data_IF_104988800834
#
_entry.id   IF_104988800834
#
_cell.length_a   1.000
_cell.length_b   1.000
_cell.length_c   1.000
_cell.angle_alpha   90.00
_cell.angle_beta   90.00
_cell.angle_gamma   90.00
#
_symmetry.space_group_name_H-M   'P 1'
#
loop_
_entity.id
_entity.type
_entity.pdbx_description
1 polymer ?
#
# COMPACT_ATOMS: atom_id res chain seq x y z
N UNK A 1 5.06 -21.44 -13.15
CA UNK A 1 6.47 -21.30 -13.68
C UNK A 1 5.91 -19.88 -14.75
N UNK A 2 7.05 -19.56 -14.97
CA UNK A 2 6.99 -17.72 -15.29
C UNK A 2 7.38 -18.17 -16.57
N UNK A 3 6.89 -17.40 -17.75
CA UNK A 3 6.49 -17.58 -19.48
C UNK A 3 6.78 -16.50 -19.67
N UNK A 4 7.95 -16.43 -20.31
CA UNK A 4 8.53 -15.05 -20.94
C UNK A 4 8.21 -14.88 -22.56
N UNK A 5 7.22 -14.17 -23.17
CA UNK A 5 7.11 -13.97 -24.19
C UNK A 5 7.86 -12.38 -24.65
N UNK A 6 8.41 -12.74 -26.21
CA UNK A 6 9.02 -10.94 -26.99
C UNK A 6 7.94 -10.91 -27.67
N UNK A 7 7.59 -9.47 -27.51
CA UNK A 7 5.81 -8.95 -28.71
C UNK A 7 6.24 -8.10 -28.41
N UNK A 8 6.09 -6.69 -29.79
CA UNK A 8 6.18 -5.77 -29.97
C UNK A 8 7.85 -5.00 -29.18
N UNK A 9 8.82 -5.85 -29.87
CA UNK A 9 10.17 -4.86 -28.82
C UNK A 9 9.90 -5.22 -27.52
N UNK A 10 8.81 -5.58 -26.55
CA UNK A 10 8.43 -5.69 -25.25
C UNK A 10 9.10 -7.19 -24.62
N UNK A 11 9.03 -7.28 -23.30
CA UNK A 11 8.82 -8.82 -23.33
C UNK A 11 7.81 -9.11 -21.69
N UNK A 12 6.71 -9.66 -22.69
CA UNK A 12 5.46 -10.04 -21.83
C UNK A 12 5.66 -11.80 -20.71
N UNK A 13 5.70 -11.30 -19.40
CA UNK A 13 5.74 -12.08 -19.07
C UNK A 13 4.69 -12.45 -18.03
N UNK A 14 3.90 -13.76 -18.00
CA UNK A 14 3.05 -14.15 -17.17
C UNK A 14 3.33 -15.48 -16.94
N UNK A 15 3.13 -15.54 -15.19
CA UNK A 15 3.29 -16.21 -14.17
C UNK A 15 1.59 -16.98 -14.03
N UNK A 16 2.04 -18.30 -14.10
CA UNK A 16 0.83 -19.38 -13.42
C UNK A 16 1.32 -20.46 -12.42
N UNK A 17 0.48 -20.69 -11.31
CA UNK A 17 1.25 -21.12 -10.19
C UNK A 17 -0.08 -21.98 -9.88
N UNK A 18 -0.10 -23.05 -9.42
CA UNK A 18 -1.57 -23.41 -9.07
C UNK A 18 -1.98 -23.04 -7.41
N UNK A 19 -3.10 -22.27 -7.25
CA UNK A 19 -3.71 -21.67 -5.41
C UNK A 19 -3.31 -20.42 -6.05
N UNK A 20 -2.77 -19.68 -7.30
CA UNK A 20 -2.63 -18.25 -7.04
C UNK A 20 -2.96 -17.93 -8.73
N UNK A 21 -3.92 -16.67 -8.44
CA UNK A 21 -4.39 -15.91 -9.67
C UNK A 21 -2.92 -15.60 -11.05
N UNK A 22 -3.52 -15.61 -11.66
CA UNK A 22 -2.23 -15.57 -13.07
C UNK A 22 -1.73 -13.89 -12.79
N UNK A 23 -0.69 -13.97 -13.04
CA UNK A 23 0.14 -12.99 -13.08
C UNK A 23 0.59 -11.90 -14.59
N UNK A 24 0.30 -11.20 -14.73
CA UNK A 24 0.99 -10.33 -16.02
C UNK A 24 1.63 -9.05 -16.01
N UNK A 25 2.76 -8.88 -16.69
CA UNK A 25 3.68 -7.86 -16.49
C UNK A 25 4.40 -7.77 -17.96
N UNK A 26 4.52 -6.55 -18.33
CA UNK A 26 5.47 -6.20 -19.49
C UNK A 26 6.55 -5.28 -19.06
N UNK A 27 7.83 -5.42 -19.61
CA UNK A 27 8.83 -5.25 -19.41
C UNK A 27 9.53 -4.62 -21.05
N UNK A 28 10.69 -3.77 -21.06
CA UNK A 28 11.39 -3.26 -22.25
C UNK A 28 12.20 -4.08 -22.22
N UNK A 29 12.78 -4.01 -20.72
CA UNK A 29 14.32 -5.57 -20.58
C UNK A 29 13.90 -6.57 -20.18
N UNK A 30 14.89 -7.65 -21.13
CA UNK A 30 14.65 -9.05 -20.24
C UNK A 30 15.26 -9.37 -19.25
N UNK A 31 16.70 -8.68 -19.08
CA UNK A 31 16.78 -8.83 -17.29
C UNK A 31 16.13 -8.27 -16.25
N UNK A 32 15.31 -7.21 -16.74
CA UNK A 32 13.98 -6.81 -15.26
C UNK A 32 12.83 -7.85 -15.65
N UNK A 33 12.67 -8.21 -16.81
CA UNK A 33 11.36 -9.16 -16.98
C UNK A 33 12.01 -10.73 -16.16
N UNK A 34 13.03 -11.06 -15.88
CA UNK A 34 13.64 -12.29 -15.32
C UNK A 34 13.47 -12.25 -13.93
N UNK A 35 13.97 -10.75 -13.61
CA UNK A 35 14.39 -10.59 -11.77
C UNK A 35 12.70 -10.28 -11.22
N UNK A 36 12.01 -9.95 -11.83
CA UNK A 36 10.57 -9.54 -11.44
C UNK A 36 9.92 -10.61 -11.07
N UNK A 37 10.31 -11.63 -12.23
CA UNK A 37 9.22 -13.40 -12.47
C UNK A 37 10.10 -14.31 -11.36
N UNK A 38 11.14 -14.25 -11.14
CA UNK A 38 11.94 -14.88 -10.62
C UNK A 38 11.52 -14.25 -8.85
N UNK A 39 10.80 -12.92 -8.52
CA UNK A 39 10.89 -12.43 -6.69
C UNK A 39 9.10 -12.81 -6.99
N UNK A 40 8.30 -12.75 -8.07
CA UNK A 40 7.35 -13.46 -7.71
C UNK A 40 7.11 -14.85 -7.50
N UNK A 41 7.79 -15.66 -8.47
CA UNK A 41 7.85 -17.10 -7.94
C UNK A 41 8.34 -17.37 -6.31
N UNK A 42 9.54 -17.01 -6.24
CA UNK A 42 9.49 -17.13 -4.93
C UNK A 42 8.76 -16.30 -4.18
N UNK A 43 8.27 -15.53 -3.90
CA UNK A 43 6.97 -14.77 -2.94
C UNK A 43 5.60 -15.50 -2.73
N UNK A 44 5.57 -16.20 -4.09
CA UNK A 44 4.49 -17.19 -3.73
C UNK A 44 4.87 -18.85 -3.05
N UNK A 45 6.15 -18.98 -3.35
CA UNK A 45 6.78 -20.51 -2.78
C UNK A 45 6.62 -19.92 -1.36
N UNK A 46 6.87 -19.18 -0.69
CA UNK A 46 6.97 -18.98 0.92
C UNK A 46 5.70 -18.36 1.12
N UNK A 47 4.53 -18.70 0.14
CA UNK A 47 3.08 -17.98 0.62
C UNK A 47 3.13 -16.39 1.53
N UNK A 48 3.88 -15.80 0.85
CA UNK A 48 3.81 -14.11 0.89
C UNK A 48 2.85 -13.53 0.08
N UNK A 49 3.18 -14.16 -1.32
CA UNK A 49 2.06 -13.23 -2.55
C UNK A 49 0.95 -13.33 -2.28
N UNK A 50 0.56 -12.00 -1.77
CA UNK A 50 -0.90 -11.70 -1.95
C UNK A 50 -1.48 -10.86 -2.95
N UNK A 51 -2.03 -10.90 -3.90
CA UNK A 51 -2.06 -9.65 -4.70
C UNK A 51 -3.07 -8.60 -4.26
N UNK A 52 -2.48 -7.34 -4.95
CA UNK A 52 -3.26 -6.52 -4.37
C UNK A 52 -4.59 -5.94 -4.99
N UNK A 53 -5.88 -6.43 -4.40
CA UNK A 53 -6.97 -5.78 -5.34
C UNK A 53 -6.86 -4.22 -5.61
N UNK A 54 -6.92 -4.24 -6.81
CA UNK A 54 -6.80 -3.16 -7.88
C UNK A 54 -8.28 -1.83 -7.55
N UNK A 55 -9.05 -3.16 -6.70
CA UNK A 55 -10.28 -2.40 -6.34
C UNK A 55 -10.75 -1.66 -4.94
N UNK A 56 -9.25 -1.75 -4.07
CA UNK A 56 -9.63 -1.54 -2.44
C UNK A 56 -8.80 0.18 -2.75
N UNK A 57 -9.86 0.96 -2.28
CA UNK A 57 -9.68 2.12 -1.79
C UNK A 57 -9.54 2.06 -0.24
N UNK A 58 -8.31 3.89 -0.42
CA UNK A 58 -7.55 3.77 1.25
C UNK A 58 -8.87 4.24 2.17
N UNK A 59 -10.18 4.51 1.90
CA UNK A 59 -10.98 5.36 2.33
C UNK A 59 -12.01 3.94 2.89
N UNK A 60 -12.28 2.52 2.43
CA UNK A 60 -12.38 1.36 2.72
C UNK A 60 -11.48 1.23 4.18
N UNK A 61 -10.81 1.43 4.04
CA UNK A 61 -9.65 0.64 5.01
C UNK A 61 -9.90 1.95 6.10
N UNK A 62 -9.49 3.11 5.86
CA UNK A 62 -9.40 3.76 7.20
C UNK A 62 -11.26 3.58 7.85
N UNK A 63 -11.85 3.33 7.07
CA UNK A 63 -13.53 2.99 7.53
C UNK A 63 -13.21 2.16 8.37
N UNK A 64 -12.77 0.91 8.07
CA UNK A 64 -12.33 -0.38 8.52
C UNK A 64 -11.71 -0.26 9.84
N UNK A 65 -10.83 0.52 10.14
CA UNK A 65 -9.92 0.39 11.32
C UNK A 65 -11.21 1.75 12.14
N UNK A 66 -11.67 3.04 11.75
CA UNK A 66 -12.23 3.46 12.75
C UNK A 66 -13.41 3.02 13.52
N UNK A 67 -14.06 1.38 12.75
CA UNK A 67 -15.06 0.76 13.08
C UNK A 67 -14.77 -0.52 13.96
N UNK A 68 -13.48 -1.05 13.95
CA UNK A 68 -12.90 -2.50 14.43
C UNK A 68 -11.60 -2.03 15.20
N UNK A 69 -10.65 -1.20 15.43
CA UNK A 69 -10.05 -1.18 16.11
C UNK A 69 -10.08 0.17 16.97
N UNK A 70 -10.20 1.19 16.17
CA UNK A 70 -10.72 2.56 17.26
C UNK A 70 -11.19 2.84 18.51
N UNK A 71 -12.20 1.73 18.75
CA UNK A 71 -13.26 1.85 19.84
C UNK A 71 -12.20 0.96 20.43
N UNK A 72 -11.50 0.37 20.73
CA UNK A 72 -10.29 -0.24 21.40
C UNK A 72 -9.38 0.55 22.18
N UNK A 73 -9.47 1.77 21.32
CA UNK A 73 -8.29 2.62 21.89
C UNK A 73 -8.89 3.71 23.16
N UNK A 74 -8.13 4.04 24.03
CA UNK A 74 -8.51 4.82 25.29
C UNK A 74 -8.23 6.39 24.48
N UNK A 75 -7.65 6.80 23.50
CA UNK A 75 -7.72 7.86 22.63
C UNK A 75 -8.27 8.27 21.21
N UNK A 76 -9.53 7.02 21.23
CA UNK A 76 -10.28 7.17 19.56
C UNK A 76 -10.93 8.03 19.81
N UNK A 77 -11.08 9.37 20.32
CA UNK A 77 -12.02 10.69 20.02
C UNK A 77 -11.00 11.22 18.98
N UNK A 78 -9.75 11.30 19.66
CA UNK A 78 -8.52 12.52 18.89
C UNK A 78 -7.65 11.63 18.02
N UNK A 79 -7.91 10.09 17.92
CA UNK A 79 -7.28 9.57 16.96
C UNK A 79 -8.69 9.65 15.75
N UNK A 80 -9.87 9.70 15.75
CA UNK A 80 -10.84 9.70 15.01
C UNK A 80 -10.70 11.00 14.38
N UNK A 81 -10.55 12.35 15.04
CA UNK A 81 -10.12 13.35 13.94
C UNK A 81 -8.93 13.13 13.51
N UNK A 82 -7.68 12.47 13.53
CA UNK A 82 -7.03 12.27 13.04
C UNK A 82 -7.58 11.34 11.69
N UNK A 83 -8.10 10.41 11.53
CA UNK A 83 -8.93 9.54 10.71
C UNK A 83 -9.45 10.26 9.74
N UNK A 84 -10.74 11.33 10.30
CA UNK A 84 -11.14 11.91 9.91
C UNK A 84 -10.55 13.23 8.59
N UNK A 85 -8.92 13.52 9.09
CA UNK A 85 -8.25 14.40 8.06
C UNK A 85 -7.56 13.76 6.92
N UNK A 86 -7.48 12.07 7.37
CA UNK A 86 -6.68 11.46 6.42
C UNK A 86 -7.73 10.96 5.47
N UNK A 87 -8.76 10.69 5.84
CA UNK A 87 -10.06 10.33 5.08
C UNK A 87 -10.58 11.11 3.62
N UNK A 88 -10.33 12.32 4.14
CA UNK A 88 -10.47 13.54 3.56
C UNK A 88 -9.97 13.78 2.37
N UNK A 89 -8.12 13.95 2.67
CA UNK A 89 -7.22 13.90 1.44
C UNK A 89 -7.20 12.37 0.95
N UNK A 90 -7.59 11.20 1.09
CA UNK A 90 -7.08 9.50 0.81
C UNK A 90 -8.47 8.90 0.04
N UNK A 91 -9.61 9.28 0.76
CA UNK A 91 -10.55 8.30 0.42
C UNK A 91 -10.65 7.61 -0.62
N UNK A 92 -10.41 8.33 -1.96
CA UNK A 92 -10.68 8.06 -3.47
C UNK A 92 -9.38 7.33 -3.74
N UNK A 93 -8.17 7.08 -3.06
CA UNK A 93 -7.27 6.75 -3.91
C UNK A 93 -7.51 5.33 -3.49
N UNK A 94 -6.91 4.40 -4.55
CA UNK A 94 -6.86 3.01 -4.34
C UNK A 94 -5.55 3.07 -3.93
N UNK A 95 -5.33 1.58 -3.20
CA UNK A 95 -4.11 1.19 -1.97
C UNK A 95 -3.03 1.01 -3.55
N UNK A 96 -3.51 0.31 -4.53
CA UNK A 96 -2.23 0.41 -5.03
C UNK A 96 -1.80 1.81 -5.72
N UNK A 97 -2.29 2.71 -5.87
CA UNK A 97 -1.51 4.56 -6.02
C UNK A 97 -1.21 5.20 -4.96
N UNK A 98 -1.27 4.45 -3.30
CA UNK A 98 -0.95 5.59 -2.55
C UNK A 98 0.96 4.60 -2.48
N UNK A 99 1.52 6.00 -3.21
CA UNK A 99 3.11 5.65 -3.11
C UNK A 99 4.04 6.60 -2.07
N UNK A 100 5.04 6.55 -1.92
CA UNK A 100 5.69 7.62 -0.69
C UNK A 100 5.64 9.18 -1.49
N UNK A 101 5.41 9.46 -2.73
CA UNK A 101 5.21 10.52 -3.15
C UNK A 101 3.94 11.49 -2.81
N UNK A 102 3.04 10.24 -3.03
CA UNK A 102 1.69 10.89 -2.29
C UNK A 102 1.33 10.93 -0.94
N UNK A 103 2.22 10.56 -0.54
CA UNK A 103 2.51 10.83 1.28
C UNK A 103 3.09 12.07 1.51
N UNK A 104 3.99 12.38 0.75
CA UNK A 104 4.81 13.63 0.82
C UNK A 104 4.31 14.72 0.47
N UNK A 105 3.06 14.49 -0.64
CA UNK A 105 1.91 15.23 -1.02
C UNK A 105 0.98 15.94 0.35
N UNK A 106 0.65 14.82 0.96
CA UNK A 106 -0.14 15.14 2.49
C UNK A 106 0.68 15.94 3.45
N UNK A 107 1.96 15.39 3.10
CA UNK A 107 2.71 16.18 4.56
C UNK A 107 2.67 17.57 4.64
N UNK A 108 3.21 17.88 3.15
CA UNK A 108 3.55 19.24 2.48
C UNK A 108 2.15 20.34 3.03
N UNK A 109 0.96 19.89 1.94
CA UNK A 109 0.13 20.62 2.27
C UNK A 109 -0.24 20.57 3.99
N UNK A 110 -0.17 19.50 4.31
CA UNK A 110 -0.88 19.63 6.07
C UNK A 110 0.14 20.38 6.74
N UNK A 111 1.54 20.69 6.55
CA UNK A 111 1.90 21.42 7.19
C UNK A 111 2.12 22.83 6.89
N UNK A 112 1.10 23.51 6.29
CA UNK A 112 0.71 24.43 5.81
C UNK A 112 -0.19 24.98 7.22
N UNK A 113 -0.82 24.27 7.96
CA UNK A 113 -2.24 24.19 8.78
C UNK A 113 -2.26 23.47 10.24
N UNK A 114 -0.73 22.33 10.06
CA UNK A 114 -0.81 21.98 11.37
C UNK A 114 0.64 22.07 11.62
N UNK A 115 1.02 22.08 13.14
CA UNK A 115 2.59 21.51 13.63
C UNK A 115 3.58 20.37 13.25
N UNK A 116 4.24 20.47 12.96
CA UNK A 116 5.28 18.98 13.13
C UNK A 116 4.96 17.77 14.12
N UNK A 117 4.78 17.82 15.02
CA UNK A 117 4.23 17.09 15.97
C UNK A 117 2.95 16.31 15.62
N UNK A 118 2.03 17.21 15.23
CA UNK A 118 0.44 17.05 14.85
C UNK A 118 0.43 16.01 13.47
N UNK A 119 1.14 16.08 12.50
CA UNK A 119 1.58 15.94 11.75
C UNK A 119 2.54 14.24 11.73
N UNK A 120 3.18 14.39 12.66
CA UNK A 120 3.92 12.71 12.51
C UNK A 120 2.38 12.27 13.09
N UNK A 121 1.75 12.77 14.21
CA UNK A 121 0.56 11.59 14.68
C UNK A 121 0.10 11.17 13.70
N UNK A 122 -0.61 11.71 12.84
CA UNK A 122 -1.28 11.68 11.98
C UNK A 122 -0.94 10.72 10.66
N UNK A 123 0.22 10.81 10.34
CA UNK A 123 1.28 9.91 9.63
C UNK A 123 1.26 8.38 10.09
N UNK A 124 1.50 8.22 11.86
CA UNK A 124 1.82 7.39 13.05
C UNK A 124 0.22 6.22 12.27
N UNK A 125 -0.50 7.18 12.70
CA UNK A 125 -2.32 6.55 12.18
C UNK A 125 -2.56 6.12 10.67
N UNK A 126 -2.24 6.45 9.85
CA UNK A 126 -1.91 6.10 8.12
C UNK A 126 -1.09 4.68 8.33
N UNK A 127 0.10 4.85 8.75
CA UNK A 127 1.54 3.62 9.22
C UNK A 127 0.78 2.32 10.03
N UNK A 128 0.11 2.41 10.67
CA UNK A 128 -0.56 1.69 11.50
C UNK A 128 -1.93 1.03 10.91
N UNK A 129 -2.53 1.58 10.14
CA UNK A 129 -3.77 1.30 9.31
C UNK A 129 -3.07 0.33 8.15
N UNK A 130 -2.35 0.48 7.32
CA UNK A 130 -1.41 -0.53 6.83
C UNK A 130 -0.81 -1.65 7.36
N UNK A 131 -0.26 -1.19 8.41
CA UNK A 131 0.38 -2.29 9.14
C UNK A 131 -0.90 -3.34 9.62
N UNK A 132 -2.16 -2.72 9.94
CA UNK A 132 -3.03 -3.44 10.36
C UNK A 132 -3.59 -4.72 9.12
N UNK A 133 -3.84 -3.71 8.06
CA UNK A 133 -4.50 -4.34 6.77
C UNK A 133 -3.50 -5.27 6.51
N UNK A 134 -2.11 -5.50 6.17
CA UNK A 134 -0.90 -6.12 5.86
C UNK A 134 -1.24 -7.52 6.76
N UNK A 135 -0.90 -7.19 8.28
CA UNK A 135 -0.81 -8.45 9.37
C UNK A 135 -2.45 -8.66 9.49
N UNK A 136 -3.76 -8.61 9.73
CA UNK A 136 -4.64 -8.79 10.43
C UNK A 136 -5.71 -8.85 9.33
N UNK A 137 -5.46 -8.26 8.55
CA UNK A 137 -6.98 -8.46 6.89
C UNK A 137 -6.47 -9.13 6.19
N UNK A 138 -5.10 -9.69 5.72
CA UNK A 138 -4.68 -10.04 4.41
C UNK A 138 -4.51 -9.28 3.57
N UNK A 139 -4.64 -8.20 3.53
CA UNK A 139 -4.14 -7.01 2.44
C UNK A 139 -3.12 -7.12 1.86
N UNK A 140 -1.97 -7.47 0.93
CA UNK A 140 -0.64 -7.19 0.35
C UNK A 140 -0.65 -5.79 0.41
N UNK A 141 0.42 -4.79 1.61
CA UNK A 141 0.65 -3.68 1.29
C UNK A 141 2.60 -3.77 1.16
N UNK A 142 2.89 -3.47 -0.25
CA UNK A 142 3.81 -3.83 0.09
C UNK A 142 4.65 -3.27 0.82
N UNK A 143 5.47 -2.24 0.13
CA UNK A 143 5.94 -1.37 1.11
C UNK A 143 5.70 -0.19 1.48
N UNK A 144 5.68 0.22 3.34
CA UNK A 144 4.12 0.92 4.08
C UNK A 144 5.12 2.48 3.32
N UNK A 145 4.45 2.92 2.81
CA UNK A 145 5.23 4.58 2.03
C UNK A 145 5.49 5.57 3.37
N UNK A 146 4.58 5.50 4.20
CA UNK A 146 4.69 6.11 5.29
C UNK A 146 6.01 6.33 5.95
N UNK A 147 7.07 5.24 5.88
CA UNK A 147 8.20 4.97 6.11
C UNK A 147 8.81 5.34 5.47
N UNK A 148 8.60 5.71 4.05
CA UNK A 148 9.53 5.79 3.30
C UNK A 148 10.21 7.64 2.81
N UNK A 149 8.97 7.73 3.53
CA UNK A 149 9.00 9.42 3.11
C UNK A 149 9.89 10.28 4.83
N UNK A 150 11.04 11.15 4.59
CA UNK A 150 10.88 12.38 5.69
C UNK A 150 10.22 13.02 6.30
N UNK A 151 9.95 12.89 7.63
CA UNK A 151 9.71 12.83 8.49
C UNK A 151 9.80 14.15 8.58
N UNK A 152 8.67 15.45 8.96
CA UNK A 152 9.22 16.93 9.57
C UNK A 152 10.39 16.61 10.81
N UNK A 153 10.73 17.66 11.64
CA UNK A 153 11.57 17.32 12.40
C UNK A 153 11.00 18.33 13.65
#
# INVERSE_FOLDING_TARGET
>A
MASIRRRNGRYHVQIRKNGYPSVTKTFIHLKTAKKWASGIEADMERQRYCPIPETILLGGLLYRYKTEILPSHQSHQVEGYRLKQLNQHFSSLKLTELTSQEVAKYRDIRLKTISPASLKRELTILSRVLTVASNDWGISVPDNPVKMITLPK
#
